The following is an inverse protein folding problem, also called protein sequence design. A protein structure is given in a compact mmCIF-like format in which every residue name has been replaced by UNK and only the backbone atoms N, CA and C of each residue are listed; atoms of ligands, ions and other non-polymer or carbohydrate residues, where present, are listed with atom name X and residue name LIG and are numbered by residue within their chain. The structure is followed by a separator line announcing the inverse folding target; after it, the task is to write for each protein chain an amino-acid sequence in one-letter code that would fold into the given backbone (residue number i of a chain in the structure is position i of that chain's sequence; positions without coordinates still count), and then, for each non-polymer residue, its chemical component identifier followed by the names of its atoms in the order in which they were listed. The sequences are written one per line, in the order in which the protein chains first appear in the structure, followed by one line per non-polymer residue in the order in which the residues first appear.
data_IF_895161944734
#
_entry.id   IF_895161944734
#
_cell.length_a   1.000
_cell.length_b   1.000
_cell.length_c   1.000
_cell.angle_alpha   90.00
_cell.angle_beta   90.00
_cell.angle_gamma   90.00
#
_symmetry.space_group_name_H-M   'P 1'
#
loop_
_entity.id
_entity.type
_entity.pdbx_description
1 polymer ?
#
# COMPACT_ATOMS: atom_id res chain seq x y z
N UNK A 1 1.00 -10.48 -7.51
CA UNK A 1 2.21 -9.08 -7.79
C UNK A 1 1.74 -8.02 -6.45
N UNK A 2 3.21 -7.61 -5.72
CA UNK A 2 2.98 -7.04 -4.48
C UNK A 2 2.40 -6.01 -5.06
N UNK A 3 1.73 -5.24 -3.80
CA UNK A 3 0.95 -4.07 -3.77
C UNK A 3 2.44 -3.32 -3.81
N UNK A 4 2.37 -2.09 -4.77
CA UNK A 4 3.48 -1.14 -4.72
C UNK A 4 2.70 -0.05 -3.82
N UNK A 5 3.10 0.80 -3.17
CA UNK A 5 2.99 2.03 -2.73
C UNK A 5 3.71 3.52 -2.96
N UNK A 6 3.45 4.48 -3.84
CA UNK A 6 4.86 5.62 -3.79
C UNK A 6 4.51 6.22 -2.75
N UNK A 7 5.65 6.67 -1.95
CA UNK A 7 5.53 7.73 -0.91
C UNK A 7 6.50 9.04 -1.66
N UNK A 8 5.42 9.95 -1.52
CA UNK A 8 5.48 11.14 -1.57
C UNK A 8 5.26 12.27 -0.90
N UNK A 9 6.10 13.66 -0.82
CA UNK A 9 6.11 15.11 -0.02
C UNK A 9 7.09 15.86 0.02
N UNK A 10 7.05 16.60 0.63
CA UNK A 10 7.86 17.79 0.34
C UNK A 10 9.27 17.22 1.24
N UNK A 11 10.19 17.94 1.11
CA UNK A 11 11.96 17.83 1.41
C UNK A 11 11.70 18.14 2.75
N UNK A 12 12.49 16.82 3.66
CA UNK A 12 12.49 17.14 5.59
C UNK A 12 10.92 16.82 5.74
N UNK A 13 10.05 16.33 5.07
CA UNK A 13 8.65 15.68 5.52
C UNK A 13 8.80 14.52 6.47
N UNK A 14 9.96 13.61 6.61
CA UNK A 14 9.81 12.68 7.17
C UNK A 14 10.20 11.23 5.97
N UNK A 15 10.19 11.42 5.27
CA UNK A 15 9.42 10.15 4.37
C UNK A 15 11.11 9.46 4.11
N UNK A 16 11.75 9.47 4.32
CA UNK A 16 12.95 8.38 4.60
C UNK A 16 13.17 7.99 5.95
N UNK A 17 12.78 8.80 7.11
CA UNK A 17 12.34 8.77 8.54
C UNK A 17 11.46 7.15 8.82
N UNK A 18 10.33 7.66 7.79
CA UNK A 18 9.28 6.76 7.66
C UNK A 18 9.91 5.40 7.25
N UNK A 19 10.54 5.18 6.03
CA UNK A 19 11.19 4.37 5.15
C UNK A 19 11.71 3.08 5.99
N UNK A 20 12.37 4.29 6.63
CA UNK A 20 13.72 3.39 7.43
C UNK A 20 13.01 2.50 8.58
N UNK A 21 11.54 3.41 9.47
CA UNK A 21 10.93 2.93 10.12
C UNK A 21 10.62 1.70 9.58
N UNK A 22 9.88 1.29 8.70
CA UNK A 22 8.80 0.50 8.12
C UNK A 22 10.20 -0.86 7.19
N UNK A 23 10.97 -0.30 7.43
CA UNK A 23 12.17 -1.33 6.86
C UNK A 23 12.89 -2.23 7.97
N UNK A 24 13.08 -1.67 8.90
CA UNK A 24 13.64 -2.66 10.05
C UNK A 24 12.72 -3.10 10.77
N UNK A 25 12.47 -4.24 10.17
CA UNK A 25 11.76 -5.57 11.32
C UNK A 25 12.83 -5.99 12.02
N UNK A 26 12.13 -6.11 13.40
CA UNK A 26 12.73 -6.67 14.43
C UNK A 26 12.67 -8.11 14.46
N UNK A 27 11.88 -8.64 13.98
CA UNK A 27 11.37 -10.12 14.07
C UNK A 27 13.21 -10.34 12.93
N UNK A 28 14.19 -11.37 13.87
CA UNK A 28 14.72 -12.40 12.90
C UNK A 28 14.71 -12.91 11.81
N UNK A 29 14.03 -12.29 10.85
CA UNK A 29 13.98 -12.44 9.42
C UNK A 29 15.13 -13.41 9.09
N UNK A 30 15.30 -14.60 9.68
CA UNK A 30 15.95 -15.38 8.98
C UNK A 30 15.92 -15.46 7.33
N UNK A 31 17.17 -15.00 6.76
CA UNK A 31 16.81 -15.45 5.39
C UNK A 31 15.95 -14.91 4.39
N UNK A 32 15.10 -14.06 4.66
CA UNK A 32 14.92 -13.56 3.40
C UNK A 32 15.66 -12.94 2.60
N UNK A 33 15.52 -13.43 1.21
CA UNK A 33 16.17 -13.65 -0.20
C UNK A 33 15.93 -12.19 -0.59
N UNK A 34 15.21 -11.44 -0.30
CA UNK A 34 14.85 -9.77 -1.23
C UNK A 34 14.51 -9.19 -0.54
N UNK A 35 15.30 -8.74 0.45
CA UNK A 35 15.30 -7.26 1.07
C UNK A 35 15.50 -6.41 0.52
N UNK A 36 16.56 -6.39 -0.49
CA UNK A 36 17.26 -5.47 -1.53
C UNK A 36 16.37 -5.63 -3.08
N UNK A 37 15.23 -5.14 -2.97
CA UNK A 37 14.75 -4.54 -4.44
C UNK A 37 15.37 -3.88 -5.19
N UNK A 38 14.61 -3.33 -6.42
CA UNK A 38 15.52 -2.41 -7.21
C UNK A 38 16.02 -1.33 -6.50
N UNK A 39 16.18 -0.20 -6.87
CA UNK A 39 17.28 0.74 -6.25
C UNK A 39 15.80 1.76 -6.23
N UNK A 40 15.36 2.03 -4.90
CA UNK A 40 14.76 3.45 -4.52
C UNK A 40 12.99 1.96 -3.68
N UNK A 41 12.77 0.86 -4.02
CA UNK A 41 12.15 0.07 -4.00
C UNK A 41 12.72 -0.61 -2.43
N UNK A 42 11.56 -0.76 -1.20
CA UNK A 42 11.39 -0.85 0.31
C UNK A 42 10.47 -2.23 0.46
N UNK A 43 11.31 -3.14 1.05
CA UNK A 43 9.40 -4.10 1.43
C UNK A 43 8.81 -3.37 3.23
N UNK A 44 8.20 -3.16 2.84
CA UNK A 44 7.40 -2.59 4.31
C UNK A 44 6.85 -4.04 4.85
N UNK A 45 6.96 -4.90 6.06
CA UNK A 45 6.45 -5.77 6.68
C UNK A 45 5.65 -5.44 7.30
N UNK A 46 4.28 -6.48 7.28
CA UNK A 46 3.33 -6.57 8.57
C UNK A 46 3.13 -7.23 9.05
N UNK A 47 3.43 -6.88 10.44
CA UNK A 47 2.89 -7.75 11.35
C UNK A 47 1.92 -8.29 12.22
N UNK A 48 1.16 -9.43 11.50
CA UNK A 48 -0.40 -9.84 12.00
C UNK A 48 -0.40 -10.04 13.06
N UNK A 49 -1.21 -9.75 14.27
CA UNK A 49 -1.63 -10.68 15.13
C UNK A 49 -2.42 -12.30 14.98
N UNK A 50 -2.76 -11.86 14.09
CA UNK A 50 -3.21 -13.09 13.28
C UNK A 50 -2.66 -14.15 13.16
N UNK A 51 -1.17 -14.30 12.69
CA UNK A 51 -0.58 -14.80 12.51
C UNK A 51 0.95 -15.30 13.60
N UNK A 52 0.79 -14.58 14.07
CA UNK A 52 1.07 -14.62 15.79
C UNK A 52 0.69 -15.84 16.19
N UNK A 53 -0.86 -15.96 16.50
CA UNK A 53 -1.80 -16.95 17.17
C UNK A 53 -1.82 -17.99 16.08
N UNK A 54 -1.23 -17.79 15.22
CA UNK A 54 -1.56 -19.29 13.98
C UNK A 54 -0.01 -20.01 14.23
N UNK A 55 0.97 -19.45 14.66
CA UNK A 55 2.32 -19.80 14.76
C UNK A 55 2.43 -20.44 16.53
N UNK A 56 1.73 -19.94 17.18
CA UNK A 56 1.86 -20.80 18.35
C UNK A 56 0.97 -22.08 18.12
N UNK A 57 0.19 -22.17 17.40
CA UNK A 57 -0.66 -23.75 17.27
C UNK A 57 -0.11 -24.29 15.94
N UNK A 58 0.93 -23.94 15.07
CA UNK A 58 1.00 -25.00 14.47
C UNK A 58 2.66 -24.97 14.46
N UNK A 59 3.59 -24.58 15.17
CA UNK A 59 4.90 -24.47 15.71
C UNK A 59 5.96 -25.03 14.70
N UNK A 60 5.43 -24.19 13.91
CA UNK A 60 6.14 -24.47 12.20
C UNK A 60 7.70 -23.87 12.66
N UNK A 61 8.92 -24.26 12.06
CA UNK A 61 10.19 -23.94 12.08
C UNK A 61 10.46 -22.55 12.01
N UNK A 62 9.96 -21.92 10.49
CA UNK A 62 10.01 -20.90 10.50
C UNK A 62 8.53 -19.96 10.42
N UNK A 63 8.33 -18.50 10.08
CA UNK A 63 7.04 -17.54 9.87
C UNK A 63 7.58 -16.51 8.49
N UNK A 64 6.78 -16.58 7.97
CA UNK A 64 6.78 -15.70 6.78
C UNK A 64 5.45 -15.11 6.59
N UNK A 65 6.57 -13.36 6.96
CA UNK A 65 5.35 -12.44 7.16
C UNK A 65 4.94 -11.96 5.45
N UNK A 66 4.19 -11.13 5.21
CA UNK A 66 3.69 -10.36 3.74
C UNK A 66 4.45 -9.07 4.10
N UNK A 67 4.34 -8.64 3.11
CA UNK A 67 5.05 -7.15 2.88
C UNK A 67 4.10 -6.43 1.77
N UNK A 68 4.26 -4.98 1.47
CA UNK A 68 3.83 -3.87 0.83
C UNK A 68 5.02 -3.47 0.16
N UNK A 69 5.15 -2.97 -1.09
CA UNK A 69 6.51 -2.48 -1.20
C UNK A 69 6.34 -0.91 -1.66
N UNK A 70 7.23 0.04 -0.50
CA UNK A 70 7.42 1.34 -0.72
C UNK A 70 8.33 1.67 -1.77
N UNK A 71 7.48 2.72 -2.65
CA UNK A 71 8.78 3.12 -3.78
C UNK A 71 9.04 4.52 -3.10
N UNK A 72 10.51 4.78 -2.37
CA UNK A 72 11.15 6.02 -2.25
C UNK A 72 11.10 6.72 -3.86
N UNK A 73 10.12 7.94 -3.18
CA UNK A 73 10.59 8.90 -4.57
C UNK A 73 11.08 10.24 -3.82
N UNK A 74 12.02 10.99 -4.80
CA UNK A 74 12.45 12.12 -4.08
C UNK A 74 11.60 13.09 -3.86
N UNK A 75 12.05 13.82 -2.98
CA UNK A 75 10.94 15.17 -2.67
C UNK A 75 10.68 16.17 -3.63
N UNK A 76 9.36 15.97 -3.63
CA UNK A 76 8.65 16.76 -4.44
C UNK A 76 9.26 18.55 -4.50
N UNK A 77 9.91 19.35 -5.04
CA UNK A 77 10.31 20.57 -5.09
C UNK A 77 8.98 21.71 -6.24
N UNK A 78 8.74 22.59 -5.59
CA UNK A 78 7.78 23.80 -6.35
C UNK A 78 8.52 24.11 -7.96
N UNK A 79 7.66 23.57 -8.76
CA UNK A 79 8.39 23.75 -10.07
C UNK A 79 8.92 22.27 -10.85
N UNK A 80 8.49 21.62 -10.54
CA UNK A 80 9.54 19.84 -10.67
C UNK A 80 8.41 19.69 -11.80
N UNK A 81 7.16 20.45 -12.16
CA UNK A 81 6.81 19.68 -13.89
C UNK A 81 7.60 20.52 -14.71
N UNK A 82 8.52 21.82 -14.45
CA UNK A 82 8.69 22.65 -15.10
C UNK A 82 10.18 22.58 -15.60
N UNK A 83 10.52 21.48 -14.87
CA UNK A 83 11.94 20.74 -14.86
C UNK A 83 12.61 20.01 -15.64
N UNK A 84 13.13 20.19 -16.74
CA UNK A 84 14.24 19.01 -17.60
C UNK A 84 14.88 18.09 -16.69
N UNK A 85 14.09 16.85 -16.29
CA UNK A 85 14.75 15.65 -16.05
C UNK A 85 14.31 15.17 -14.60
N UNK A 86 14.53 15.60 -13.18
CA UNK A 86 14.39 15.55 -12.28
C UNK A 86 12.65 15.28 -12.14
N UNK A 87 11.92 16.37 -12.09
CA UNK A 87 10.47 16.37 -11.94
C UNK A 87 9.47 15.43 -12.68
N UNK A 88 10.10 14.75 -13.95
CA UNK A 88 9.20 14.28 -14.87
C UNK A 88 9.73 12.66 -14.18
N UNK A 89 10.94 12.23 -13.46
CA UNK A 89 11.31 11.32 -13.31
C UNK A 89 10.98 11.10 -12.10
N UNK A 90 10.02 11.54 -11.12
CA UNK A 90 9.58 11.49 -9.74
C UNK A 90 8.15 11.60 -10.22
N UNK A 91 7.69 11.85 -11.01
CA UNK A 91 6.26 11.66 -10.87
C UNK A 91 6.08 10.01 -11.75
N UNK A 92 6.95 9.93 -12.64
CA UNK A 92 6.86 8.77 -13.57
C UNK A 92 7.12 7.34 -12.56
N UNK A 93 7.30 7.62 -11.12
CA UNK A 93 7.68 6.43 -9.62
C UNK A 93 6.40 6.14 -9.55
N UNK A 94 5.76 7.58 -9.05
CA UNK A 94 4.42 7.32 -8.38
C UNK A 94 3.88 6.70 -9.42
N UNK A 95 3.24 6.61 -11.09
CA UNK A 95 2.37 6.44 -11.34
C UNK A 95 2.46 4.87 -11.37
N UNK A 96 4.23 4.40 -11.02
CA UNK A 96 3.91 3.19 -11.12
C UNK A 96 3.19 2.35 -9.88
N UNK A 97 3.13 2.91 -9.06
CA UNK A 97 2.25 2.66 -7.72
C UNK A 97 0.60 2.39 -7.86
N UNK A 98 0.05 1.76 -6.99
CA UNK A 98 -1.29 1.46 -7.12
C UNK A 98 -1.92 2.41 -6.16
N UNK A 99 -1.36 3.03 -4.87
CA UNK A 99 -1.72 4.01 -4.35
C UNK A 99 -0.16 4.63 -3.78
N UNK A 100 -1.00 5.75 -3.46
CA UNK A 100 0.03 7.25 -2.39
C UNK A 100 -0.10 7.27 -1.62
N UNK A 101 1.08 7.47 -0.84
CA UNK A 101 1.07 7.76 0.75
C UNK A 101 1.56 9.22 0.48
N UNK A 102 0.89 10.18 1.05
CA UNK A 102 1.50 11.57 1.01
C UNK A 102 2.05 11.81 2.47
N UNK A 103 3.65 12.40 2.45
CA UNK A 103 3.84 12.26 4.18
C UNK A 103 4.15 13.95 4.12
N UNK A 104 3.08 14.21 5.19
CA UNK A 104 3.39 15.45 5.51
C UNK A 104 3.85 15.95 6.85
N UNK A 105 4.64 16.84 6.99
CA UNK A 105 5.49 17.29 8.18
C UNK A 105 4.83 18.36 9.36
N UNK A 106 4.34 17.63 10.63
CA UNK A 106 3.66 18.18 11.60
C UNK A 106 4.65 18.07 12.44
N UNK A 107 5.44 18.25 12.64
CA UNK A 107 6.83 17.97 14.03
C UNK A 107 7.69 19.34 13.54
N UNK A 108 8.23 19.84 15.34
CA UNK A 108 8.70 20.79 15.41
C UNK A 108 10.44 20.10 15.40
N UNK A 109 11.43 21.00 14.79
CA UNK A 109 12.90 20.22 14.62
C UNK A 109 13.65 21.36 14.56
N UNK A 110 14.08 21.84 15.07
CA UNK A 110 14.74 23.16 15.14
C UNK A 110 16.46 23.01 14.74
N UNK A 111 16.93 21.52 14.07
CA UNK A 111 17.79 21.20 13.67
C UNK A 111 17.58 20.72 12.17
N UNK A 112 16.36 20.55 11.70
CA UNK A 112 16.05 20.13 10.18
C UNK A 112 15.23 21.61 10.03
N UNK A 113 15.61 22.31 9.23
CA UNK A 113 14.75 23.39 8.78
C UNK A 113 13.65 23.16 7.92
N UNK A 114 12.44 23.41 7.49
CA UNK A 114 11.69 22.88 6.96
C UNK A 114 11.77 23.86 5.18
N UNK A 115 11.27 22.97 4.50
CA UNK A 115 11.83 23.60 3.14
C UNK A 115 10.92 25.22 2.75
N UNK A 116 9.66 25.26 3.43
CA UNK A 116 8.95 26.84 3.31
C UNK A 116 9.63 27.78 4.32
N UNK A 117 10.51 27.30 5.05
CA UNK A 117 10.66 27.83 6.20
C UNK A 117 9.54 27.89 7.61
N UNK A 118 8.17 27.87 7.37
CA UNK A 118 7.88 27.37 8.38
C UNK A 118 6.67 26.27 8.46
N UNK A 119 6.55 25.58 9.82
CA UNK A 119 5.81 24.41 9.39
C UNK A 119 4.03 24.91 8.84
N UNK A 120 3.96 24.50 8.15
CA UNK A 120 2.25 24.71 7.37
C UNK A 120 1.55 23.50 6.45
N UNK A 121 1.08 22.36 7.18
CA UNK A 121 0.49 21.38 7.13
C UNK A 121 -0.24 21.44 5.61
N UNK A 122 -1.29 22.44 6.07
CA UNK A 122 -2.34 22.43 4.92
C UNK A 122 -1.51 23.38 3.61
N UNK A 123 -0.81 24.17 3.60
CA UNK A 123 0.39 24.54 2.65
C UNK A 123 0.84 23.87 1.63
N UNK A 124 1.49 22.50 2.84
CA UNK A 124 2.83 21.84 2.17
C UNK A 124 1.64 20.57 1.49
N UNK A 125 0.74 20.04 1.89
CA UNK A 125 -0.26 19.43 0.79
C UNK A 125 -0.78 19.74 -0.61
N UNK A 126 -1.20 21.33 -0.40
CA UNK A 126 -1.18 22.19 -1.72
C UNK A 126 -0.39 22.23 -2.81
N UNK A 127 0.80 22.58 -1.99
CA UNK A 127 1.74 22.35 -2.59
C UNK A 127 2.17 20.92 -3.51
N UNK A 128 2.12 20.08 -2.67
CA UNK A 128 2.12 19.03 -3.59
C UNK A 128 0.74 18.74 -4.94
N UNK A 129 -0.50 19.17 -4.14
CA UNK A 129 -1.65 19.10 -4.89
C UNK A 129 -1.00 20.16 -6.24
N UNK A 130 -0.87 20.60 -6.72
CA UNK A 130 -0.58 22.13 -7.46
C UNK A 130 0.34 21.34 -8.80
N UNK A 131 1.62 20.96 -8.32
CA UNK A 131 2.45 20.29 -9.19
C UNK A 131 1.83 19.10 -9.69
N UNK A 132 1.25 17.89 -8.46
CA UNK A 132 0.42 16.66 -9.47
C UNK A 132 -0.59 17.25 -10.97
N UNK A 133 -1.13 18.47 -10.16
CA UNK A 133 -2.16 19.03 -11.40
C UNK A 133 -1.81 19.30 -12.38
N UNK A 134 -0.31 20.06 -12.11
CA UNK A 134 0.38 21.01 -13.46
C UNK A 134 0.87 19.69 -14.49
N UNK A 135 1.54 18.51 -13.68
CA UNK A 135 1.77 17.62 -14.72
C UNK A 135 0.65 16.62 -15.53
N UNK A 136 -0.83 16.45 -14.80
CA UNK A 136 -1.44 15.98 -15.49
C UNK A 136 -2.58 16.58 -16.48
N UNK A 137 -2.51 17.77 -16.53
CA UNK A 137 -2.95 18.80 -17.42
C UNK A 137 -1.92 18.61 -18.43
N UNK A 138 -0.30 18.88 -18.26
CA UNK A 138 0.16 18.53 -19.42
C UNK A 138 0.26 17.09 -20.37
N UNK A 139 0.00 15.93 -19.80
CA UNK A 139 -0.38 14.80 -20.17
C UNK A 139 -1.52 14.49 -20.37
N UNK A 140 -2.85 15.45 -20.23
CA UNK A 140 -4.10 15.09 -20.74
C UNK A 140 -3.73 15.92 -21.77
N UNK A 141 -3.56 17.26 -22.00
CA UNK A 141 -2.80 18.17 -23.33
C UNK A 141 -2.66 17.49 -24.30
N UNK A 142 -1.48 16.25 -23.75
CA UNK A 142 -0.23 15.94 -25.36
C UNK A 142 -1.10 14.98 -25.75
N UNK A 143 -1.90 14.03 -24.84
CA UNK A 143 -3.01 13.17 -25.33
C UNK A 143 -4.04 13.26 -26.16
N UNK A 144 -4.27 14.40 -26.09
CA UNK A 144 -5.70 15.04 -26.94
C UNK A 144 -5.11 15.40 -28.04
N UNK A 145 -4.30 16.02 -28.14
CA UNK A 145 -3.42 16.11 -29.27
C UNK A 145 -3.04 15.43 -30.23
N UNK A 146 -2.99 14.34 -29.60
CA UNK A 146 -2.74 12.95 -30.66
C UNK A 146 -3.69 12.11 -30.86
N UNK A 147 -5.32 12.35 -30.04
CA UNK A 147 -6.29 11.60 -30.32
C UNK A 147 -7.20 12.24 -31.33
N UNK A 148 -6.88 13.91 -31.13
CA UNK A 148 -7.78 14.77 -32.12
C UNK A 148 -7.78 14.39 -33.53
N UNK A 149 -6.47 13.94 -33.73
CA UNK A 149 -6.47 13.08 -35.07
C UNK A 149 -7.00 12.67 -35.97
N UNK A 150 -7.09 11.35 -35.03
CA UNK A 150 -7.97 9.73 -34.98
C UNK A 150 -9.38 10.17 -35.41
N UNK A 151 -10.32 10.71 -35.82
CA UNK A 151 -11.99 10.84 -36.45
C UNK A 151 -12.70 9.53 -34.93
N UNK A 152 -11.92 8.10 -34.89
CA UNK A 152 -12.61 7.04 -34.32
C UNK A 152 -12.39 7.86 -32.75
N UNK A 153 -11.94 8.44 -32.01
CA UNK A 153 -11.31 8.46 -30.63
C UNK A 153 -11.94 9.76 -30.11
N UNK A 154 -13.37 9.89 -30.44
CA UNK A 154 -14.63 11.35 -30.06
C UNK A 154 -14.61 10.82 -29.31
N UNK A 155 -14.78 9.63 -28.22
CA UNK A 155 -15.84 9.12 -26.84
C UNK A 155 -14.51 9.69 -25.91
N UNK A 156 -13.62 9.13 -26.25
CA UNK A 156 -12.08 9.36 -25.42
C UNK A 156 -11.80 10.86 -25.53
N UNK A 157 -11.87 11.50 -26.39
CA UNK A 157 -11.64 12.88 -26.24
C UNK A 157 -12.25 13.60 -25.44
N UNK A 158 -13.49 13.40 -25.80
CA UNK A 158 -14.53 13.86 -25.25
C UNK A 158 -14.29 13.80 -23.01
N UNK A 159 -14.10 12.21 -22.74
CA UNK A 159 -13.67 12.29 -21.93
C UNK A 159 -12.59 12.87 -20.74
N UNK A 160 -11.20 12.81 -21.61
CA UNK A 160 -9.89 14.15 -21.47
C UNK A 160 -10.25 15.33 -21.56
N UNK A 161 -11.05 15.58 -22.27
CA UNK A 161 -11.47 17.09 -22.27
C UNK A 161 -12.06 17.06 -20.93
N UNK A 162 -12.81 16.59 -20.33
CA UNK A 162 -14.19 16.64 -19.10
C UNK A 162 -13.13 16.98 -17.63
N UNK A 163 -12.35 15.99 -17.88
CA UNK A 163 -11.34 15.85 -17.32
C UNK A 163 -10.40 17.51 -16.79
N UNK A 164 -10.05 17.57 -17.84
CA UNK A 164 -8.80 18.79 -17.87
C UNK A 164 -10.03 20.50 -17.61
N UNK A 165 -11.07 20.29 -18.16
CA UNK A 165 -12.09 21.44 -17.65
C UNK A 165 -12.44 20.80 -16.02
N UNK A 166 -12.46 20.16 -15.32
CA UNK A 166 -12.64 19.83 -13.99
C UNK A 166 -11.79 19.41 -12.91
N UNK A 167 -9.72 19.54 -13.70
CA UNK A 167 -9.31 19.11 -12.82
C UNK A 167 -8.32 20.33 -12.02
N UNK A 168 -8.21 20.20 -10.95
CA UNK A 168 -8.16 21.37 -9.62
C UNK A 168 -7.54 20.77 -8.49
N UNK A 169 -7.08 21.23 -7.52
CA UNK A 169 -6.51 20.88 -6.08
C UNK A 169 -7.14 19.81 -5.53
N UNK A 170 -7.62 18.96 -4.27
CA UNK A 170 -8.21 18.47 -3.65
C UNK A 170 -9.50 17.53 -4.87
N UNK A 171 -9.30 17.83 -6.06
CA UNK A 171 -10.34 16.86 -6.88
C UNK A 171 -9.15 15.43 -7.14
N UNK A 172 -10.45 14.68 -6.72
CA UNK A 172 -9.92 12.80 -7.60
C UNK A 172 -11.01 12.63 -8.12
N UNK A 173 -10.45 11.79 -9.22
CA UNK A 173 -11.51 11.11 -10.06
C UNK A 173 -11.68 9.53 -10.30
N UNK A 174 -12.43 8.55 -10.22
CA UNK A 174 -12.81 7.39 -10.14
C UNK A 174 -11.94 7.32 -11.58
N UNK A 175 -11.60 6.17 -11.97
CA UNK A 175 -11.21 5.63 -13.32
C UNK A 175 -12.37 4.96 -13.98
N UNK A 176 -13.18 5.95 -14.57
CA UNK A 176 -14.10 5.95 -15.57
C UNK A 176 -14.31 4.43 -16.34
N UNK A 177 -13.41 4.36 -17.04
CA UNK A 177 -13.13 3.65 -17.80
C UNK A 177 -12.20 2.35 -17.64
N UNK A 178 -11.88 1.49 -18.37
CA UNK A 178 -10.42 1.23 -18.98
C UNK A 178 -9.06 2.15 -19.81
N UNK A 179 -10.14 2.74 -20.83
CA UNK A 179 -9.45 3.66 -21.06
C UNK A 179 -8.39 5.04 -20.37
N UNK A 180 -8.79 5.30 -19.65
CA UNK A 180 -8.79 6.09 -18.33
C UNK A 180 -7.62 5.77 -17.41
N UNK A 181 -7.51 4.02 -17.07
CA UNK A 181 -6.55 3.22 -16.50
C UNK A 181 -5.17 3.38 -17.15
N UNK A 182 -5.14 3.58 -18.98
CA UNK A 182 -4.09 3.09 -19.51
C UNK A 182 -3.10 4.67 -19.48
N UNK A 183 -3.90 5.93 -19.25
CA UNK A 183 -2.85 7.08 -19.04
C UNK A 183 -2.16 7.23 -17.39
N UNK A 184 -2.51 5.98 -16.79
CA UNK A 184 -1.87 6.43 -15.18
C UNK A 184 -2.37 7.18 -14.68
N UNK A 185 -3.49 8.02 -14.73
CA UNK A 185 -3.24 9.61 -14.27
C UNK A 185 -3.20 9.30 -12.37
N UNK A 186 -2.65 10.28 -12.07
CA UNK A 186 -2.11 9.99 -10.59
C UNK A 186 -3.27 10.39 -9.75
N UNK A 187 -4.55 11.29 -10.40
CA UNK A 187 -5.41 11.58 -10.12
C UNK A 187 -6.76 10.67 -9.65
N UNK A 188 -6.41 9.69 -10.35
CA UNK A 188 -7.26 8.47 -10.19
C UNK A 188 -6.79 7.11 -9.59
N UNK A 189 -6.14 7.29 -8.96
CA UNK A 189 -4.97 6.34 -7.91
C UNK A 189 -5.66 6.71 -6.36
N UNK A 190 -6.06 6.21 -5.45
CA UNK A 190 -5.85 6.21 -3.89
C UNK A 190 -4.97 6.70 -3.64
N UNK A 191 -5.32 7.91 -2.82
CA UNK A 191 -4.36 8.49 -2.04
C UNK A 191 -4.79 8.74 -0.71
N UNK A 192 -3.87 8.34 0.68
CA UNK A 192 -3.72 8.37 1.65
C UNK A 192 -2.81 9.85 1.89
N UNK A 193 -2.70 9.91 3.39
CA UNK A 193 -2.42 11.32 3.88
C UNK A 193 -1.88 10.49 5.13
N UNK A 194 -0.41 10.48 5.28
CA UNK A 194 0.47 10.91 6.79
C UNK A 194 0.78 12.18 7.76
N UNK A 195 0.50 12.40 8.18
CA UNK A 195 0.49 13.49 9.30
C UNK A 195 1.76 12.95 10.40
N UNK A 196 2.84 13.58 9.47
CA UNK A 196 4.09 12.85 10.76
C UNK A 196 4.15 14.09 11.66
N UNK A 197 4.07 13.70 12.94
CA UNK A 197 3.72 14.29 14.28
C UNK A 197 2.83 14.39 14.83
N UNK A 198 2.07 16.05 15.08
CA UNK A 198 0.74 16.09 16.28
C UNK A 198 -0.19 16.10 15.54
N UNK A 199 -1.55 15.56 15.72
CA UNK A 199 -3.13 15.58 15.38
C UNK A 199 -2.82 17.09 14.53
N UNK A 200 -3.92 17.20 13.72
CA UNK A 200 -4.35 18.25 13.23
C UNK A 200 -5.64 18.30 12.62
N UNK A 201 -6.29 19.18 12.76
CA UNK A 201 -7.76 18.97 11.98
C UNK A 201 -7.30 19.94 11.00
N UNK A 202 -8.17 19.13 9.92
CA UNK A 202 -8.63 19.59 8.42
C UNK A 202 -9.39 20.19 7.91
N UNK A 203 -9.65 20.46 6.92
CA UNK A 203 -10.40 21.55 6.42
C UNK A 203 -11.41 20.07 5.85
N UNK A 204 -12.66 20.08 5.51
CA UNK A 204 -13.69 19.00 4.98
C UNK A 204 -13.22 18.50 3.19
N UNK A 205 -12.50 19.72 2.30
CA UNK A 205 -12.18 19.08 1.27
C UNK A 205 -11.22 18.51 1.42
N UNK A 206 -10.21 18.83 2.20
CA UNK A 206 -8.51 18.10 2.03
C UNK A 206 -9.08 16.84 2.75
N UNK A 207 -9.83 16.46 3.65
CA UNK A 207 -10.31 15.05 4.40
C UNK A 207 -11.01 14.38 2.90
N UNK A 208 -12.16 14.64 2.38
CA UNK A 208 -12.74 13.88 1.07
C UNK A 208 -11.43 13.62 0.41
N UNK A 209 -10.14 14.94 -0.19
CA UNK A 209 -9.11 14.09 -1.05
C UNK A 209 -8.49 12.51 -0.66
N UNK A 210 -8.29 12.38 0.67
CA UNK A 210 -7.58 11.41 0.91
C UNK A 210 -8.54 9.92 1.71
N UNK A 211 -8.29 8.90 0.66
CA UNK A 211 -9.10 7.71 1.17
C UNK A 211 -9.08 7.20 2.68
N UNK A 212 -7.88 8.19 3.37
CA UNK A 212 -7.49 7.77 4.79
C UNK A 212 -6.82 9.25 4.87
N UNK A 213 -6.67 9.31 6.35
CA UNK A 213 -5.52 9.94 7.31
C UNK A 213 -5.56 9.30 8.20
N UNK A 214 -3.82 9.15 8.18
CA UNK A 214 -3.43 8.93 9.52
C UNK A 214 -2.18 9.98 10.43
N UNK A 215 -2.11 9.70 11.60
CA UNK A 215 -1.31 10.10 12.68
C UNK A 215 -0.04 9.46 12.98
N UNK A 216 0.95 9.81 13.03
CA UNK A 216 2.14 8.81 12.94
C UNK A 216 3.16 9.83 13.91
N UNK A 217 3.90 10.17 14.84
CA UNK A 217 5.32 10.24 15.09
C UNK A 217 6.23 9.88 14.60
N UNK A 218 7.00 9.63 13.40
CA UNK A 218 7.84 8.68 12.86
C UNK A 218 9.00 8.70 13.69
N UNK A 219 9.56 10.41 14.38
CA UNK A 219 11.07 10.19 14.93
C UNK A 219 10.65 9.29 16.52
N UNK A 220 9.35 9.58 17.06
CA UNK A 220 9.26 9.28 18.36
C UNK A 220 8.75 7.72 18.29
N UNK A 221 8.78 7.05 17.12
CA UNK A 221 8.60 5.55 16.96
C UNK A 221 9.96 4.97 16.33
N UNK A 222 10.81 5.83 15.87
CA UNK A 222 12.03 5.43 15.63
C UNK A 222 13.32 5.30 17.37
N UNK A 223 12.80 6.54 18.06
CA UNK A 223 13.36 6.12 19.31
C UNK A 223 12.82 5.64 20.23
N UNK A 224 11.29 5.28 19.99
CA UNK A 224 10.88 3.86 20.83
C UNK A 224 11.50 2.87 20.58
N UNK A 225 11.49 2.42 18.89
CA UNK A 225 12.45 1.13 18.80
C UNK A 225 13.31 0.98 19.38
N UNK A 226 14.29 2.01 19.55
CA UNK A 226 15.80 2.10 19.57
C UNK A 226 15.94 1.56 21.42
N UNK A 227 15.20 1.52 22.21
CA UNK A 227 14.52 1.85 23.83
C UNK A 227 14.61 0.28 24.13
N UNK A 228 14.17 -0.23 22.68
CA UNK A 228 13.20 -1.79 23.36
C UNK A 228 12.46 -2.25 24.11
N UNK A 229 12.70 -1.80 25.75
CA UNK A 229 12.17 -1.84 26.70
C UNK A 229 10.28 -2.51 26.32
N UNK A 230 9.46 -1.27 25.97
CA UNK A 230 8.42 -0.89 26.06
C UNK A 230 7.40 -0.76 24.56
N UNK A 231 8.43 -0.88 23.47
CA UNK A 231 8.49 -0.98 21.95
C UNK A 231 6.95 -1.31 21.64
N UNK A 232 6.37 -2.94 21.92
CA UNK A 232 5.24 -3.27 21.90
C UNK A 232 4.38 -3.13 22.06
N UNK A 233 4.32 -2.33 23.31
CA UNK A 233 2.99 -2.09 24.39
C UNK A 233 2.85 0.03 23.55
N UNK A 234 3.62 0.39 23.28
CA UNK A 234 3.45 1.98 23.33
C UNK A 234 3.44 2.23 21.79
N UNK A 235 4.13 1.48 20.63
CA UNK A 235 4.21 1.38 19.11
C UNK A 235 3.01 1.63 18.19
N UNK A 236 2.81 2.66 17.82
CA UNK A 236 1.32 2.43 16.64
C UNK A 236 1.63 2.36 15.17
N UNK A 237 2.90 2.00 15.00
CA UNK A 237 3.36 1.77 13.97
C UNK A 237 2.99 0.13 12.58
N UNK A 238 2.75 -1.03 13.89
CA UNK A 238 1.99 -2.16 13.81
C UNK A 238 0.58 -1.68 14.04
N UNK A 239 -0.08 -1.46 14.22
CA UNK A 239 -2.04 -0.68 13.74
C UNK A 239 -1.82 0.16 12.49
N UNK A 240 -1.19 0.93 12.86
CA UNK A 240 -0.77 1.34 11.62
C UNK A 240 -1.09 0.71 10.54
N UNK A 241 0.20 0.15 10.34
CA UNK A 241 0.35 -0.86 8.74
C UNK A 241 -0.57 -1.76 9.05
N UNK A 242 -1.59 -2.84 9.93
CA UNK A 242 -2.61 -3.22 9.78
C UNK A 242 -3.40 -2.62 9.17
N UNK A 243 -3.56 -1.22 9.63
CA UNK A 243 -5.04 -0.16 9.05
C UNK A 243 -5.02 -0.64 7.77
N UNK A 244 -3.60 0.05 7.01
CA UNK A 244 -2.97 1.24 6.09
C UNK A 244 -3.66 -0.47 5.09
N UNK A 245 -2.86 -1.55 5.29
CA UNK A 245 -3.25 -2.71 4.69
C UNK A 245 -4.91 -3.08 4.30
N UNK A 246 -5.50 -2.91 5.65
CA UNK A 246 -7.52 -2.47 5.09
C UNK A 246 -7.51 -1.94 4.54
N UNK A 247 -7.03 -0.69 4.55
CA UNK A 247 -7.59 0.06 4.04
C UNK A 247 -7.17 0.65 2.39
N UNK A 248 -6.34 -0.17 1.67
CA UNK A 248 -5.99 -0.93 0.39
C UNK A 248 -6.76 -1.75 -0.13
N UNK A 249 -7.86 -2.31 0.67
CA UNK A 249 -8.66 -3.45 0.05
C UNK A 249 -8.10 -4.79 0.34
N UNK A 250 -7.44 -4.73 1.01
CA UNK A 250 -6.47 -5.93 0.59
C UNK A 250 -6.27 -7.05 2.18
N UNK A 251 -6.86 -8.05 1.62
CA UNK A 251 -7.56 -8.90 2.79
C UNK A 251 -5.96 -10.31 2.97
N UNK A 252 -6.13 -10.84 4.07
CA UNK A 252 -4.78 -11.95 3.93
C UNK A 252 -5.38 -13.02 4.74
N UNK A 253 -4.63 -14.17 4.04
CA UNK A 253 -4.94 -15.50 4.44
C UNK A 253 -3.46 -16.41 4.31
N UNK A 254 -4.28 -17.41 5.04
CA UNK A 254 -2.44 -18.26 5.56
C UNK A 254 -2.29 -19.37 4.69
N UNK A 255 -1.51 -19.76 4.47
CA UNK A 255 -1.02 -21.37 4.44
C UNK A 255 0.09 -21.83 5.76
N UNK A 256 -0.08 -23.20 6.19
CA UNK A 256 0.92 -24.04 6.77
C UNK A 256 1.62 -25.30 6.16
N UNK A 257 2.41 -25.47 6.63
CA UNK A 257 3.39 -26.95 6.35
C UNK A 257 3.78 -27.44 7.99
N UNK A 258 4.78 -28.32 7.52
CA UNK A 258 5.28 -29.04 9.13
C UNK A 258 6.67 -28.30 8.98
N UNK A 259 6.62 -26.96 8.15
CA UNK A 259 8.05 -26.11 8.62
C UNK A 259 7.90 -25.11 8.55
N UNK A 260 6.69 -24.52 7.53
CA UNK A 260 7.00 -23.00 7.67
C UNK A 260 4.97 -22.43 7.80
N UNK A 261 4.94 -21.44 8.50
CA UNK A 261 4.13 -20.82 8.45
C UNK A 261 3.81 -19.59 7.78
N UNK A 262 2.86 -19.52 7.01
CA UNK A 262 3.17 -18.01 5.71
C UNK A 262 1.27 -17.18 5.95
N UNK A 263 1.72 -16.12 5.91
CA UNK A 263 1.20 -15.04 5.62
C UNK A 263 1.23 -14.61 4.18
N UNK A 264 -0.01 -14.23 3.81
CA UNK A 264 -0.41 -13.68 2.35
C UNK A 264 -1.27 -12.65 2.17
N UNK A 265 -1.07 -11.62 1.46
CA UNK A 265 -1.77 -10.54 0.90
C UNK A 265 -2.67 -10.36 -0.16
N UNK A 266 -3.90 -10.54 -0.71
CA UNK A 266 -4.44 -10.28 -1.67
C UNK A 266 -5.75 -9.43 -1.74
N UNK A 267 -6.01 -8.63 -3.04
CA UNK A 267 -7.03 -8.10 -3.30
C UNK A 267 -8.43 -8.47 -2.73
N UNK A 268 -8.91 -8.14 -2.01
CA UNK A 268 -10.33 -8.52 -1.39
C UNK A 268 -11.28 -8.61 -2.89
N UNK A 269 -12.38 -10.15 -2.54
CA UNK A 269 -12.76 -10.19 -3.66
C UNK A 269 -12.03 -11.29 -5.05
N UNK A 270 -10.83 -11.39 -4.87
CA UNK A 270 -9.64 -12.29 -5.21
C UNK A 270 -10.41 -13.92 -5.05
N UNK A 271 -10.00 -14.73 -6.01
CA UNK A 271 -10.48 -15.70 -6.35
C UNK A 271 -9.52 -16.74 -5.66
N UNK A 272 -10.19 -17.67 -5.01
CA UNK A 272 -8.58 -18.77 -4.53
C UNK A 272 -7.69 -19.26 -5.87
N UNK A 273 -7.80 -19.48 -6.93
CA UNK A 273 -7.11 -19.53 -8.18
C UNK A 273 -6.27 -18.45 -8.21
N UNK A 274 -6.59 -17.06 -7.98
CA UNK A 274 -5.64 -16.30 -8.25
C UNK A 274 -4.77 -16.52 -6.63
N UNK A 275 -5.06 -16.89 -5.34
CA UNK A 275 -4.41 -16.78 -4.33
C UNK A 275 -3.42 -18.06 -4.47
N UNK A 276 -4.08 -19.46 -5.27
CA UNK A 276 -2.84 -20.23 -5.59
C UNK A 276 -1.97 -19.98 -6.39
N UNK A 277 -1.98 -18.72 -6.97
CA UNK A 277 -1.25 -18.11 -8.26
C UNK A 277 0.04 -17.64 -7.42
N UNK A 278 -0.92 -16.80 -6.57
CA UNK A 278 0.01 -16.30 -5.38
C UNK A 278 1.21 -16.97 -4.36
N UNK A 279 1.16 -18.13 -4.44
CA UNK A 279 1.58 -19.20 -3.53
C UNK A 279 2.28 -19.90 -4.18
N UNK A 280 2.38 -20.09 -5.85
CA UNK A 280 3.20 -20.58 -6.43
C UNK A 280 2.11 -20.58 -8.15
N UNK A 281 3.24 -20.18 -8.83
CA UNK A 281 2.56 -19.83 -9.97
C UNK A 281 2.02 -21.24 -10.92
N UNK A 282 2.65 -22.14 -10.35
CA UNK A 282 2.22 -23.80 -11.36
C UNK A 282 0.75 -24.23 -10.50
N UNK A 283 0.69 -23.61 -9.45
CA UNK A 283 -0.63 -24.13 -8.56
C UNK A 283 -1.92 -22.96 -9.43
N UNK A 284 -1.94 -21.86 -9.92
CA UNK A 284 -2.75 -20.97 -10.67
C UNK A 284 -3.52 -22.01 -11.54
N UNK A 285 -2.59 -22.86 -12.14
CA UNK A 285 -3.36 -23.59 -13.31
C UNK A 285 -3.45 -25.16 -13.18
N UNK A 286 -3.06 -26.07 -12.06
CA UNK A 286 -3.06 -27.11 -11.41
C UNK A 286 -4.45 -27.25 -10.68
N UNK A 287 -4.55 -26.17 -10.06
CA UNK A 287 -5.90 -26.02 -8.47
C UNK A 287 -7.35 -26.95 -9.45
N UNK A 288 -7.49 -27.62 -8.30
CA UNK A 288 -8.63 -28.35 -8.70
C UNK A 288 -10.04 -27.74 -7.60
N UNK A 289 -9.47 -27.80 -6.31
CA UNK A 289 -10.00 -27.18 -5.07
C UNK A 289 -9.27 -26.61 -3.59
N UNK A 290 -10.12 -25.97 -2.98
CA UNK A 290 -9.33 -26.11 -2.02
C UNK A 290 -10.02 -25.96 -0.23
N UNK A 291 -9.25 -26.76 0.25
CA UNK A 291 -9.77 -26.84 1.68
C UNK A 291 -9.12 -25.61 2.67
N UNK A 292 -10.65 -25.40 2.85
CA UNK A 292 -10.51 -23.79 3.74
C UNK A 292 -11.02 -24.24 4.97
N UNK A 293 -10.55 -23.13 6.13
CA UNK A 293 -10.91 -23.32 7.75
C UNK A 293 -10.87 -21.75 7.59
N UNK A 294 -11.57 -21.41 8.47
CA UNK A 294 -11.45 -20.02 9.24
C UNK A 294 -10.21 -19.84 10.36
N UNK A 295 -9.25 -18.62 10.70
CA UNK A 295 -8.46 -19.06 11.20
C UNK A 295 -8.69 -19.16 13.01
N UNK A 296 -10.09 -18.27 13.25
CA UNK A 296 -10.67 -18.34 14.86
C UNK A 296 -10.73 -19.84 14.99
N UNK A 297 -11.55 -20.15 13.73
CA UNK A 297 -12.14 -21.59 14.49
C UNK A 297 -10.81 -22.91 14.19
N UNK A 298 -10.29 -22.45 13.62
CA UNK A 298 -8.44 -23.43 13.54
C UNK A 298 -8.08 -23.13 14.84
N UNK A 299 -7.88 -22.07 15.29
CA UNK A 299 -6.97 -22.33 16.47
C UNK A 299 -7.94 -22.61 17.75
N UNK A 300 -9.54 -22.81 18.05
CA UNK A 300 -10.11 -23.28 18.97
C UNK A 300 -9.90 -24.86 18.95
N UNK A 301 -9.66 -25.25 17.69
CA UNK A 301 -9.38 -27.17 17.44
C UNK A 301 -8.03 -26.62 17.45
N UNK A 302 -7.24 -26.49 17.36
CA UNK A 302 -5.60 -26.45 17.54
C UNK A 302 -5.07 -27.18 16.30
N UNK A 303 -5.75 -28.36 15.45
CA UNK A 303 -5.21 -29.16 14.63
C UNK A 303 -5.91 -29.33 13.48
N UNK A 304 -5.43 -29.99 12.24
CA UNK A 304 -5.86 -30.12 10.67
C UNK A 304 -7.09 -31.38 10.80
N UNK A 305 -6.56 -32.25 11.30
CA UNK A 305 -6.88 -33.33 11.14
C UNK A 305 -8.40 -33.83 12.48
N UNK A 306 -7.91 -32.83 13.37
CA UNK A 306 -9.59 -32.75 14.09
C UNK A 306 -10.46 -31.76 13.89
N UNK A 307 -9.72 -30.58 13.15
CA UNK A 307 -10.78 -29.73 12.15
C UNK A 307 -11.70 -30.68 11.26
N UNK A 308 -11.02 -31.62 10.21
CA UNK A 308 -11.74 -32.49 9.10
C UNK A 308 -12.50 -33.61 10.20
N UNK A 309 -12.19 -33.88 11.11
CA UNK A 309 -13.01 -35.09 11.25
C UNK A 309 -14.26 -34.65 12.03
N UNK A 310 -14.59 -33.00 12.62
CA UNK A 310 -15.65 -32.34 13.04
C UNK A 310 -16.28 -31.72 12.04
N UNK A 311 -15.34 -31.84 10.53
CA UNK A 311 -16.39 -31.11 9.32
C UNK A 311 -16.29 -29.88 9.08
N UNK A 312 -15.36 -29.27 9.97
CA UNK A 312 -15.27 -27.89 9.91
C UNK A 312 -14.57 -27.18 8.92
N UNK A 313 -13.52 -28.02 8.42
CA UNK A 313 -12.94 -28.28 7.27
C UNK A 313 -13.78 -28.25 5.34
N UNK A 314 -14.23 -26.78 4.94
CA UNK A 314 -14.72 -26.66 4.22
C UNK A 314 -13.96 -26.84 2.73
N UNK A 315 -14.77 -27.38 1.27
CA UNK A 315 -14.31 -27.44 -0.03
C UNK A 315 -14.51 -26.59 -0.50
N UNK A 316 -13.71 -25.62 -1.25
CA UNK A 316 -14.41 -24.40 -1.63
C UNK A 316 -13.67 -24.82 -3.05
N UNK A 317 -14.32 -24.12 -4.36
CA UNK A 317 -14.77 -24.41 -5.96
C UNK A 317 -13.00 -23.13 -6.10
N UNK A 318 -12.01 -23.29 -6.68
CA UNK A 318 -11.47 -22.19 -7.35
C UNK A 318 -11.54 -21.25 -7.52
N UNK A 319 -12.60 -20.97 -8.32
CA UNK A 319 -13.68 -19.46 -8.68
C UNK A 319 -14.39 -18.75 -7.76
N UNK A 320 -14.47 -19.81 -6.21
CA UNK A 320 -14.86 -19.01 -5.35
C UNK A 320 -14.11 -18.06 -4.55
N UNK A 321 -14.47 -17.27 -3.94
CA UNK A 321 -13.67 -15.83 -3.25
C UNK A 321 -13.08 -16.13 -2.06
N UNK A 322 -11.95 -15.68 -1.75
CA UNK A 322 -11.00 -15.72 -0.72
C UNK A 322 -11.60 -14.80 0.95
N UNK A 323 -12.02 -15.38 1.78
CA UNK A 323 -12.01 -14.47 2.81
C UNK A 323 -11.27 -14.15 3.47
N UNK A 324 -11.03 -13.01 4.05
CA UNK A 324 -10.52 -12.60 5.18
C UNK A 324 -10.34 -13.58 6.50
N UNK A 325 -8.74 -14.09 6.74
CA UNK A 325 -8.49 -14.82 7.68
C UNK A 325 -8.39 -16.59 7.39
N UNK A 326 -8.71 -16.74 6.04
CA UNK A 326 -8.63 -18.41 5.53
C UNK A 326 -7.63 -18.29 5.79
N UNK A 327 -7.55 -20.30 6.26
CA UNK A 327 -6.23 -20.82 6.52
C UNK A 327 -6.37 -21.93 4.70
N UNK A 328 -5.60 -21.89 3.56
CA UNK A 328 -5.86 -22.59 2.67
C UNK A 328 -5.03 -23.61 2.47
N UNK A 329 -5.46 -24.84 2.24
CA UNK A 329 -4.76 -26.00 1.43
C UNK A 329 -5.01 -26.38 0.22
N UNK A 330 -3.80 -26.10 -0.59
CA UNK A 330 -4.27 -26.07 -2.14
C UNK A 330 -4.09 -28.09 -2.27
N UNK A 331 -5.65 -27.88 -3.18
CA UNK A 331 -5.52 -29.34 -4.16
C UNK A 331 -5.26 -29.44 -5.27
N UNK A 332 -3.99 -29.98 -5.76
CA UNK A 332 -3.98 -30.04 -7.58
C UNK A 332 -4.22 -31.25 -7.97
#
# INVERSE_FOLDING_TARGET
MKTKIGICGLPNSGKSSFIKLCTKSEVEIANYPFTTLKSGEYSFFIYSPELKELYKVTKTKEVILDYLILIDVPGLIRGAHKGEGLGNEFLSYLRKSQAILEIVRNFKNDDVPHFEGSIDPIRDILIIEEEIIASEKEIIERNLKSLKKEDKEREKVKILEKILDEIQPFKRFEALNEFVKEYNLLITKPWYLLINGNEIDLDEEIKKTFKKIYFLDVKWELDLREEKEDYYLLSKLDNFANEFRKDLDLIQFFTFTKEITQEWFIKNGSTYKEAAGLIHSEFEEKIKAVEVINLFEFLEIGDWENAKKQGKIKIKSKDDKVEENDILLIKI
#
